data_IF_069288553474
#
_entry.id   IF_069288553474
#
_cell.length_a   1.000
_cell.length_b   1.000
_cell.length_c   1.000
_cell.angle_alpha   90.00
_cell.angle_beta   90.00
_cell.angle_gamma   90.00
#
_symmetry.space_group_name_H-M   'P 1'
#
loop_
_entity.id
_entity.type
_entity.pdbx_description
1 polymer ?
#
# COMPACT_ATOMS: atom_id res chain seq x y z
N UNK A 1 -12.17 13.38 9.98
CA UNK A 1 -10.81 12.71 9.93
C UNK A 1 -10.70 12.38 8.63
N UNK A 2 -9.72 13.34 7.97
CA UNK A 2 -9.43 12.66 6.37
C UNK A 2 -8.70 11.54 6.23
N UNK A 3 -7.48 11.70 7.48
CA UNK A 3 -6.87 10.29 7.33
C UNK A 3 -7.59 9.00 7.95
N UNK A 4 -8.45 8.94 8.87
CA UNK A 4 -9.65 7.87 9.09
C UNK A 4 -10.28 7.65 7.63
N UNK A 5 -10.36 8.21 6.86
CA UNK A 5 -11.31 7.92 4.90
C UNK A 5 -10.04 7.50 4.62
N UNK A 6 -8.80 7.89 4.73
CA UNK A 6 -7.26 7.49 3.47
C UNK A 6 -6.95 6.07 3.86
N UNK A 7 -7.20 5.75 5.77
CA UNK A 7 -6.96 4.52 5.77
C UNK A 7 -7.69 3.34 5.49
N UNK A 8 -8.93 4.39 5.51
CA UNK A 8 -9.96 2.74 4.99
C UNK A 8 -10.02 2.69 3.54
N UNK A 9 -9.67 3.64 2.67
CA UNK A 9 -9.47 3.63 1.08
C UNK A 9 -8.20 2.56 0.72
N UNK A 10 -7.37 2.92 1.80
CA UNK A 10 -5.98 2.20 1.73
C UNK A 10 -6.45 0.68 2.04
N UNK A 11 -7.40 0.35 3.09
CA UNK A 11 -7.37 -1.16 3.47
C UNK A 11 -8.13 -1.84 2.30
N UNK A 12 -9.60 -0.47 1.68
CA UNK A 12 -10.08 -1.72 0.45
C UNK A 12 -9.18 -1.71 -0.64
N UNK A 13 -8.10 -0.37 -0.94
CA UNK A 13 -7.55 -0.79 -2.24
C UNK A 13 -6.24 -2.12 -2.20
N UNK A 14 -6.25 -2.56 -0.71
CA UNK A 14 -5.27 -3.55 -0.55
C UNK A 14 -5.85 -4.91 -0.72
N UNK A 15 -7.12 -4.81 -0.18
CA UNK A 15 -7.97 -6.10 -0.30
C UNK A 15 -8.34 -6.23 -1.92
N UNK A 16 -8.53 -5.36 -2.72
CA UNK A 16 -9.14 -5.55 -4.07
C UNK A 16 -7.88 -6.03 -4.78
N UNK A 17 -7.35 -5.18 -4.42
CA UNK A 17 -5.31 -5.80 -5.24
C UNK A 17 -5.05 -7.25 -5.01
N UNK A 18 -5.31 -7.76 -3.57
CA UNK A 18 -5.71 -9.06 -3.54
C UNK A 18 -6.19 -10.03 -3.81
N UNK A 19 -7.49 -9.60 -4.62
CA UNK A 19 -8.66 -10.45 -5.01
C UNK A 19 -8.26 -10.59 -6.46
N UNK A 20 -7.77 -9.45 -7.08
CA UNK A 20 -8.10 -9.65 -8.80
C UNK A 20 -6.71 -9.88 -9.22
N UNK A 21 -5.35 -10.15 -8.35
CA UNK A 21 -4.36 -10.14 -8.83
C UNK A 21 -3.28 -11.32 -8.00
N UNK A 22 -3.95 -12.19 -7.23
CA UNK A 22 -3.37 -13.48 -6.58
C UNK A 22 -2.18 -14.56 -6.84
N UNK A 23 -1.99 -14.24 -8.38
CA UNK A 23 -0.89 -14.30 -9.01
C UNK A 23 0.71 -13.42 -8.94
N UNK A 24 0.08 -12.47 -8.81
CA UNK A 24 1.00 -11.09 -8.26
C UNK A 24 1.74 -11.31 -6.63
N UNK A 25 0.47 -11.73 -6.42
CA UNK A 25 1.25 -11.86 -4.66
C UNK A 25 1.53 -12.79 -4.39
N UNK A 26 3.39 -13.04 -4.43
CA UNK A 26 4.09 -14.23 -4.07
C UNK A 26 5.16 -13.59 -3.32
N UNK A 27 5.91 -14.59 -2.67
CA UNK A 27 7.04 -14.63 -2.23
C UNK A 27 7.11 -13.32 -1.34
N UNK A 28 8.11 -12.59 -1.17
CA UNK A 28 8.57 -11.11 -0.57
C UNK A 28 7.39 -10.13 -0.54
N UNK A 29 6.64 -9.96 -2.24
CA UNK A 29 5.56 -8.71 -2.49
C UNK A 29 4.10 -9.54 -1.35
N UNK A 30 3.89 -10.68 -1.26
CA UNK A 30 3.02 -11.28 -0.21
C UNK A 30 3.07 -10.59 1.08
N UNK A 31 4.67 -10.77 1.42
CA UNK A 31 4.91 -10.41 2.79
C UNK A 31 5.02 -8.25 2.89
N UNK A 32 5.27 -7.63 2.25
CA UNK A 32 5.14 -6.45 2.40
C UNK A 32 3.87 -6.29 2.10
N UNK A 33 3.00 -6.73 1.31
CA UNK A 33 1.45 -6.41 1.05
C UNK A 33 1.07 -6.55 2.60
N UNK A 34 1.07 -7.96 3.54
CA UNK A 34 0.57 -7.92 4.44
C UNK A 34 1.08 -7.15 5.69
N UNK A 35 2.35 -7.33 5.49
CA UNK A 35 2.67 -5.88 6.37
C UNK A 35 2.24 -4.30 6.20
N UNK A 36 1.44 -3.86 4.91
CA UNK A 36 1.39 -2.65 4.75
C UNK A 36 -0.22 -2.87 5.21
N UNK A 37 -1.22 -3.79 5.22
CA UNK A 37 -2.50 -4.13 5.56
C UNK A 37 -2.51 -3.84 6.91
N UNK A 38 -1.37 -4.89 7.80
CA UNK A 38 -1.85 -4.93 9.22
C UNK A 38 -1.37 -3.31 9.75
N UNK A 39 0.10 -2.46 9.34
CA UNK A 39 0.18 -0.96 9.49
C UNK A 39 -1.21 -0.29 9.36
N UNK A 40 -1.99 -0.41 8.16
CA UNK A 40 -2.87 -0.05 7.93
C UNK A 40 -4.19 -0.35 9.22
N UNK A 41 -4.32 -1.28 9.36
CA UNK A 41 -5.78 -1.95 10.54
C UNK A 41 -5.14 -0.73 11.81
N UNK A 42 -3.80 -0.72 12.14
CA UNK A 42 -3.48 -0.44 13.27
C UNK A 42 -3.84 1.36 13.65
N UNK A 43 -3.43 1.71 12.00
CA UNK A 43 -3.87 3.38 12.12
C UNK A 43 -5.13 3.12 12.30
N UNK A 44 -6.46 2.80 11.71
CA UNK A 44 -7.54 2.49 12.16
C UNK A 44 -8.26 2.54 13.37
N UNK A 45 -7.60 1.83 14.35
CA UNK A 45 -7.66 1.31 15.74
C UNK A 45 -7.30 2.92 16.20
N UNK A 46 -5.58 3.06 15.90
CA UNK A 46 -5.03 4.24 16.24
C UNK A 46 -5.73 5.62 16.28
N UNK A 47 -6.59 5.95 15.17
CA UNK A 47 -6.95 7.04 14.75
C UNK A 47 -8.69 6.76 15.69
N UNK A 48 -9.38 5.70 15.54
CA UNK A 48 -10.33 5.82 16.29
C UNK A 48 -10.26 5.55 18.32
N UNK A 49 -9.05 5.16 18.34
CA UNK A 49 -8.69 5.78 20.12
C UNK A 49 -8.60 7.36 19.90
N UNK A 50 -8.05 7.53 19.18
CA UNK A 50 -7.51 9.29 18.97
C UNK A 50 -8.91 10.17 19.14
N UNK A 51 -9.64 9.65 18.00
CA UNK A 51 -11.13 10.09 18.23
C UNK A 51 -11.63 10.35 19.61
N UNK A 52 -11.72 9.39 20.26
CA UNK A 52 -12.22 8.89 22.15
C UNK A 52 -11.84 9.47 22.87
N UNK A 53 -10.08 10.01 22.71
CA UNK A 53 -9.44 10.41 23.82
C UNK A 53 -8.98 11.96 23.58
N UNK A 54 -8.29 12.54 24.85
CA UNK A 54 -7.19 13.94 25.04
C UNK A 54 -6.19 13.92 24.18
N UNK A 55 -6.07 13.06 23.18
CA UNK A 55 -4.47 13.49 22.32
C UNK A 55 -4.66 15.02 21.69
N UNK A 56 -3.15 15.36 21.77
CA UNK A 56 -2.81 17.02 21.59
C UNK A 56 -3.00 16.64 19.80
N UNK A 57 -3.86 17.73 19.18
CA UNK A 57 -4.73 17.59 17.83
C UNK A 57 -3.29 18.07 16.94
N UNK A 58 -2.48 18.81 17.28
CA UNK A 58 -1.33 18.64 16.55
C UNK A 58 -0.81 17.73 16.29
N UNK A 59 -0.87 16.46 17.03
CA UNK A 59 0.29 15.29 16.66
C UNK A 59 -0.87 14.33 16.01
N UNK A 60 -2.27 14.85 16.16
CA UNK A 60 -3.25 14.00 15.22
C UNK A 60 -3.05 14.23 13.62
N UNK A 61 -2.95 15.56 14.05
CA UNK A 61 -2.85 16.08 11.86
C UNK A 61 -1.66 15.46 11.62
N UNK A 62 -0.35 15.81 12.49
CA UNK A 62 0.80 15.66 11.64
C UNK A 62 0.49 13.64 11.10
N UNK A 63 0.19 13.05 11.90
CA UNK A 63 -0.31 11.59 11.47
C UNK A 63 -1.48 11.49 10.14
N UNK A 64 -1.84 12.33 10.54
CA UNK A 64 -3.22 12.58 9.63
C UNK A 64 -2.45 12.51 7.97
N UNK A 65 -1.67 13.60 8.23
CA UNK A 65 -1.32 14.10 7.13
C UNK A 65 -0.16 12.90 6.17
N UNK A 66 0.93 12.33 7.13
CA UNK A 66 1.69 11.25 6.94
C UNK A 66 0.46 10.13 6.41
N UNK A 67 -0.51 9.23 6.48
CA UNK A 67 -0.96 8.54 6.33
C UNK A 67 -1.64 9.27 5.13
N UNK A 68 -2.41 9.91 4.86
CA UNK A 68 -2.56 10.60 3.41
C UNK A 68 -1.89 10.16 2.65
N UNK A 69 -0.46 10.97 2.67
CA UNK A 69 0.31 10.80 1.71
C UNK A 69 0.62 9.56 1.49
N UNK A 70 0.94 8.54 2.39
CA UNK A 70 1.09 7.40 2.23
C UNK A 70 0.19 6.70 1.27
N UNK A 71 -0.82 6.33 2.02
CA UNK A 71 -2.26 6.08 0.81
C UNK A 71 -2.10 6.71 -0.43
N UNK A 72 -2.24 8.01 -0.99
CA UNK A 72 -1.70 8.47 -2.04
C UNK A 72 -0.13 7.50 -2.94
N UNK A 73 0.68 7.48 -1.99
CA UNK A 73 1.78 6.46 -2.90
C UNK A 73 1.66 4.81 -3.21
N UNK A 74 0.50 5.04 -2.06
CA UNK A 74 0.31 2.91 -2.25
C UNK A 74 -0.94 3.25 -3.08
N UNK A 75 -1.71 4.18 -3.52
CA UNK A 75 -2.91 4.12 -4.70
C UNK A 75 -1.74 4.11 -5.97
N UNK A 76 -1.05 4.88 -5.95
CA UNK A 76 -0.39 5.29 -7.08
C UNK A 76 0.68 4.17 -7.78
N UNK A 77 0.89 3.18 -6.86
CA UNK A 77 1.46 2.01 -6.66
C UNK A 77 1.17 0.33 -6.92
N UNK A 78 -0.22 0.78 -6.99
CA UNK A 78 -1.43 -0.43 -6.94
C UNK A 78 -2.29 0.07 -8.65
N UNK A 79 -2.07 1.31 -8.76
CA UNK A 79 -2.49 1.89 -10.18
C UNK A 79 -1.97 1.57 -10.78
N UNK A 80 -0.82 1.70 -11.13
CA UNK A 80 0.85 1.29 -12.05
C UNK A 80 0.76 -0.04 -12.32
N UNK A 81 0.01 -0.53 -11.18
CA UNK A 81 0.47 -2.70 -11.63
C UNK A 81 -0.47 -2.77 -12.30
N UNK A 82 -2.22 -2.34 -12.15
CA UNK A 82 -3.36 -2.39 -12.84
C UNK A 82 -2.73 -2.09 -14.45
N UNK A 83 -1.93 -1.24 -14.77
CA UNK A 83 -1.35 -0.49 -16.21
C UNK A 83 -0.51 -1.39 -16.82
N UNK A 84 0.37 -2.54 -15.99
CA UNK A 84 1.40 -3.34 -16.28
C UNK A 84 0.57 -4.54 -16.53
N UNK A 85 -0.27 -5.27 -15.42
CA UNK A 85 -1.23 -6.27 -16.01
C UNK A 85 -1.65 -6.00 -17.15
N UNK A 86 -2.57 -4.94 -17.89
CA UNK A 86 -2.59 -5.05 -19.49
C UNK A 86 -2.32 -4.86 -20.20
N UNK A 87 -0.73 -4.22 -19.57
CA UNK A 87 0.24 -4.39 -21.06
C UNK A 87 0.55 -5.90 -21.12
N UNK A 88 0.99 -6.72 -20.10
CA UNK A 88 1.61 -8.12 -20.05
C UNK A 88 0.74 -8.73 -20.95
N UNK A 89 -0.68 -8.61 -20.60
CA UNK A 89 -1.79 -9.90 -20.84
C UNK A 89 -1.40 -9.13 -22.54
N UNK A 90 -1.78 -7.94 -22.91
CA UNK A 90 -1.53 -7.16 -24.42
C UNK A 90 0.13 -7.99 -24.86
N UNK A 91 0.77 -7.97 -24.26
CA UNK A 91 2.02 -8.52 -24.81
C UNK A 91 2.99 -9.47 -24.79
N UNK A 92 2.07 -10.63 -23.83
CA UNK A 92 1.72 -11.93 -23.49
C UNK A 92 1.38 -12.69 -24.91
N UNK A 93 0.33 -11.95 -25.50
CA UNK A 93 -0.25 -13.12 -26.74
C UNK A 93 0.66 -12.74 -28.16
N UNK A 94 1.89 -12.39 -28.14
CA UNK A 94 3.08 -11.79 -28.89
C UNK A 94 4.53 -12.37 -28.67
N UNK A 95 4.71 -12.22 -27.43
CA UNK A 95 6.21 -12.54 -27.60
C UNK A 95 6.39 -13.49 -26.19
N UNK A 96 7.60 -14.77 -26.55
CA UNK A 96 8.19 -15.30 -25.39
C UNK A 96 9.35 -14.72 -24.38
N UNK A 97 9.30 -13.45 -24.25
CA UNK A 97 10.31 -12.96 -23.29
C UNK A 97 9.68 -12.81 -21.75
N UNK A 98 8.34 -12.90 -21.65
CA UNK A 98 8.08 -12.58 -20.27
C UNK A 98 8.43 -12.96 -19.06
N UNK A 99 9.29 -14.11 -18.72
CA UNK A 99 9.51 -14.48 -17.67
C UNK A 99 10.63 -13.43 -16.88
N UNK A 100 11.81 -12.90 -17.84
CA UNK A 100 12.04 -11.58 -17.21
C UNK A 100 11.47 -9.95 -17.16
N UNK A 101 10.91 -9.61 -17.52
CA UNK A 101 9.55 -8.74 -17.64
C UNK A 101 8.56 -9.06 -16.32
N UNK A 102 8.72 -10.15 -15.99
CA UNK A 102 7.35 -10.29 -15.03
C UNK A 102 8.37 -10.13 -13.50
N UNK A 103 9.75 -10.77 -13.59
CA UNK A 103 10.79 -10.59 -12.29
C UNK A 103 10.99 -9.21 -12.38
N UNK A 104 11.41 -8.23 -13.00
CA UNK A 104 11.44 -6.97 -12.78
C UNK A 104 10.62 -6.40 -12.20
N UNK A 105 9.41 -6.36 -12.22
CA UNK A 105 8.07 -6.03 -12.48
C UNK A 105 7.69 -6.42 -10.99
N UNK A 106 7.84 -7.48 -10.49
CA UNK A 106 7.71 -7.89 -9.01
C UNK A 106 8.44 -7.23 -8.01
N UNK A 107 9.58 -7.06 -8.46
CA UNK A 107 10.69 -6.60 -7.83
C UNK A 107 10.51 -4.74 -7.69
N UNK A 108 10.64 -4.37 -8.79
CA UNK A 108 9.86 -2.79 -8.67
C UNK A 108 8.72 -2.99 -7.50
N UNK A 109 7.64 -3.54 -7.65
CA UNK A 109 6.61 -3.53 -6.84
C UNK A 109 6.96 -3.92 -5.20
N UNK A 110 7.87 -4.58 -5.10
CA UNK A 110 8.24 -5.02 -3.81
C UNK A 110 9.20 -4.04 -3.24
N UNK A 111 9.77 -3.27 -4.20
CA UNK A 111 10.84 -2.21 -3.92
C UNK A 111 9.75 -0.90 -3.30
N UNK A 112 8.62 -0.46 -4.32
CA UNK A 112 7.82 0.61 -3.83
C UNK A 112 6.85 0.46 -2.69
N UNK A 113 6.38 -0.60 -2.70
CA UNK A 113 5.47 -1.06 -1.43
C UNK A 113 6.30 -0.95 -0.20
N UNK A 114 7.12 -1.36 -0.27
CA UNK A 114 8.33 -1.50 0.66
C UNK A 114 8.90 0.31 1.35
N UNK A 115 8.48 1.27 0.24
CA UNK A 115 9.03 2.75 0.56
C UNK A 115 7.54 2.97 1.14
N UNK A 116 6.19 2.98 0.65
CA UNK A 116 5.17 3.38 1.33
C UNK A 116 5.42 2.84 2.61
N UNK A 117 5.57 1.23 3.09
CA UNK A 117 5.50 1.02 4.28
C UNK A 117 6.64 1.16 5.37
N UNK A 118 7.62 2.27 5.06
CA UNK A 118 8.54 2.80 5.80
C UNK A 118 8.37 4.39 6.00
N UNK A 119 7.60 4.84 5.21
CA UNK A 119 6.81 6.43 5.21
C UNK A 119 5.74 5.79 6.28
N UNK A 120 4.95 5.05 6.31
CA UNK A 120 4.34 4.72 7.62
C UNK A 120 4.61 4.50 8.72
N UNK A 121 5.91 3.95 8.79
CA UNK A 121 6.36 3.32 10.24
C UNK A 121 7.65 4.09 10.64
N UNK A 122 8.20 4.88 9.96
CA UNK A 122 9.16 5.34 10.41
C UNK A 122 8.44 6.37 11.18
N UNK A 123 7.75 7.45 10.83
CA UNK A 123 7.22 8.95 11.80
C UNK A 123 6.73 7.95 13.27
N UNK A 124 6.25 6.87 13.34
CA UNK A 124 5.69 6.26 14.45
C UNK A 124 6.70 5.61 15.11
N UNK A 125 8.27 5.16 14.49
CA UNK A 125 9.48 4.66 15.71
C UNK A 125 9.36 6.16 16.34
N UNK A 126 9.21 7.18 16.50
CA UNK A 126 9.64 8.54 17.25
C UNK A 126 8.23 9.03 18.58
N UNK A 127 7.25 8.14 18.05
CA UNK A 127 5.46 8.83 18.61
C UNK A 127 5.73 7.91 20.04
#
# INVERSE_FOLDING_TARGET
MEGYIAVISLLHILEQFQEIHPVLIQGQTAKTLESLHNTAEYFQNFLEEASKSRFDPEKIKSIEEIIISAASDAEDVIEMCWTWDFLIDSISRSYRMLQHVEGDIMQGLDENLGIVVRRLMEPLSDL
#
